data_IF_345521406908
#
_entry.id   IF_345521406908
#
_cell.length_a   1.000
_cell.length_b   1.000
_cell.length_c   1.000
_cell.angle_alpha   90.00
_cell.angle_beta   90.00
_cell.angle_gamma   90.00
#
_symmetry.space_group_name_H-M   'P 1'
#
loop_
_entity.id
_entity.type
_entity.pdbx_description
1 polymer ?
#
# COMPACT_ATOMS: atom_id res chain seq x y z
N UNK A 1 0.72 -11.27 -34.90
CA UNK A 1 -0.01 -11.05 -33.72
C UNK A 1 -0.25 -12.59 -33.29
N UNK A 2 0.42 -12.80 -32.53
CA UNK A 2 0.04 -14.52 -31.74
C UNK A 2 -1.66 -14.18 -30.66
N UNK A 3 -2.17 -14.65 -30.83
CA UNK A 3 -3.86 -14.54 -30.57
C UNK A 3 -3.65 -14.94 -28.58
N UNK A 4 -4.07 -14.31 -27.81
CA UNK A 4 -4.14 -14.35 -26.16
C UNK A 4 -4.50 -15.82 -26.00
N UNK A 5 -3.71 -16.81 -25.45
CA UNK A 5 -4.93 -18.09 -25.21
C UNK A 5 -6.08 -17.54 -24.50
N UNK A 6 -7.15 -18.55 -25.00
CA UNK A 6 -8.63 -17.72 -24.49
C UNK A 6 -8.42 -18.39 -23.35
N UNK A 7 -7.71 -19.40 -22.85
CA UNK A 7 -7.94 -19.93 -21.35
C UNK A 7 -7.31 -19.36 -20.08
N UNK A 8 -6.80 -18.35 -20.60
CA UNK A 8 -6.04 -17.54 -20.13
C UNK A 8 -7.07 -16.56 -19.35
N UNK A 9 -7.92 -16.09 -19.48
CA UNK A 9 -9.13 -15.56 -18.88
C UNK A 9 -9.93 -16.33 -17.89
N UNK A 10 -9.95 -17.38 -17.91
CA UNK A 10 -10.66 -18.61 -17.52
C UNK A 10 -9.87 -18.98 -16.49
N UNK A 11 -8.51 -19.30 -16.40
CA UNK A 11 -7.49 -19.68 -15.90
C UNK A 11 -7.49 -18.58 -14.29
N UNK A 12 -7.42 -17.49 -14.77
CA UNK A 12 -7.36 -16.18 -13.69
C UNK A 12 -8.65 -15.84 -13.16
N UNK A 13 -9.45 -16.63 -13.64
CA UNK A 13 -11.23 -16.29 -12.88
C UNK A 13 -11.33 -17.53 -11.78
N UNK A 14 -10.57 -18.54 -12.05
CA UNK A 14 -11.11 -19.54 -11.06
C UNK A 14 -10.83 -19.22 -9.39
N UNK A 15 -11.32 -19.46 -8.54
CA UNK A 15 -11.14 -19.11 -7.13
C UNK A 15 -9.89 -19.92 -6.55
N UNK A 16 -8.90 -18.63 -6.12
CA UNK A 16 -7.27 -19.69 -5.40
C UNK A 16 -7.90 -20.42 -4.75
N UNK A 17 -9.23 -20.60 -4.02
CA UNK A 17 -9.38 -21.76 -2.90
C UNK A 17 -9.40 -22.89 -3.89
N UNK A 18 -9.64 -23.02 -4.53
CA UNK A 18 -10.30 -24.18 -5.39
C UNK A 18 -8.93 -24.94 -6.07
N UNK A 19 -8.17 -23.74 -6.98
CA UNK A 19 -6.48 -24.21 -7.17
C UNK A 19 -5.95 -24.71 -6.25
N UNK A 20 -5.70 -24.20 -4.84
CA UNK A 20 -5.10 -24.99 -3.81
C UNK A 20 -5.48 -26.28 -3.65
N UNK A 21 -6.75 -26.26 -3.86
CA UNK A 21 -7.25 -27.65 -2.97
C UNK A 21 -6.70 -28.54 -3.70
N UNK A 22 -7.03 -28.29 -5.48
CA UNK A 22 -6.26 -29.11 -6.10
C UNK A 22 -5.28 -29.67 -6.46
N UNK A 23 -4.54 -28.70 -5.69
CA UNK A 23 -2.74 -28.89 -5.46
C UNK A 23 -2.67 -29.53 -4.52
N UNK A 24 -3.22 -29.98 -3.45
CA UNK A 24 -3.10 -30.68 -2.24
C UNK A 24 -1.75 -30.02 -1.81
N UNK A 25 -1.77 -28.75 -1.53
CA UNK A 25 -0.66 -27.92 -0.64
C UNK A 25 -0.49 -28.54 0.32
N UNK A 26 0.63 -29.37 1.10
CA UNK A 26 0.77 -29.58 2.92
C UNK A 26 1.48 -28.57 3.93
N UNK A 27 0.78 -28.55 4.68
CA UNK A 27 1.62 -27.57 5.80
C UNK A 27 1.37 -25.88 5.67
N UNK A 28 0.12 -25.98 4.60
CA UNK A 28 -0.39 -24.52 4.82
C UNK A 28 -1.71 -24.23 6.32
N UNK A 29 -1.00 -23.15 6.49
CA UNK A 29 -1.74 -22.80 7.87
C UNK A 29 -2.41 -21.67 7.49
N UNK A 30 -3.77 -21.23 7.78
CA UNK A 30 -4.82 -20.37 7.61
C UNK A 30 -4.70 -19.36 8.68
N UNK A 31 -3.91 -18.13 7.98
CA UNK A 31 -3.78 -16.71 9.02
C UNK A 31 -4.78 -15.52 8.01
N UNK A 32 -6.28 -15.48 8.57
CA UNK A 32 -7.07 -14.72 7.77
C UNK A 32 -7.51 -15.53 6.71
N UNK A 33 -7.01 -14.05 5.89
CA UNK A 33 -7.56 -14.44 4.20
C UNK A 33 -6.34 -15.04 3.66
N UNK A 34 -5.23 -15.53 4.17
CA UNK A 34 -3.72 -16.30 3.68
C UNK A 34 -3.81 -17.37 4.21
N UNK A 35 -3.10 -18.59 3.44
CA UNK A 35 -2.71 -19.34 3.47
C UNK A 35 -1.13 -19.32 3.77
N UNK A 36 -0.72 -19.72 4.81
CA UNK A 36 0.93 -19.49 5.28
C UNK A 36 1.57 -20.50 5.55
N UNK A 37 2.93 -21.33 5.28
CA UNK A 37 3.82 -22.05 5.60
C UNK A 37 4.95 -22.66 4.85
N UNK A 38 5.51 -23.76 4.41
CA UNK A 38 6.51 -23.99 3.58
C UNK A 38 6.20 -23.93 2.07
N UNK A 39 7.69 -23.37 1.49
CA UNK A 39 7.71 -23.24 -0.17
C UNK A 39 7.32 -24.85 -0.65
N UNK A 40 6.32 -25.24 -1.76
CA UNK A 40 6.28 -26.64 -2.50
C UNK A 40 7.92 -26.42 -3.26
N UNK A 41 8.64 -25.58 -3.71
CA UNK A 41 9.72 -25.62 -4.56
C UNK A 41 11.23 -25.35 -3.18
N UNK A 42 11.40 -24.40 -2.28
CA UNK A 42 12.45 -24.41 -1.87
C UNK A 42 12.28 -24.66 0.19
N UNK A 43 10.90 -25.26 0.28
CA UNK A 43 10.82 -25.41 1.63
C UNK A 43 10.40 -24.22 2.18
N UNK A 44 10.77 -24.49 3.97
CA UNK A 44 11.06 -23.51 4.62
C UNK A 44 9.77 -23.48 5.23
N UNK A 45 9.73 -22.15 6.42
CA UNK A 45 8.34 -22.54 7.40
C UNK A 45 7.53 -21.60 7.56
N UNK A 46 7.74 -20.42 7.03
CA UNK A 46 6.53 -19.60 6.30
C UNK A 46 6.60 -18.92 5.77
N UNK A 47 7.88 -18.95 4.51
CA UNK A 47 7.74 -18.21 3.28
C UNK A 47 6.77 -17.60 2.05
N UNK A 48 6.31 -19.01 1.98
CA UNK A 48 4.83 -18.94 1.27
C UNK A 48 3.72 -18.77 1.83
N UNK A 49 3.08 -17.54 1.26
CA UNK A 49 1.91 -16.92 1.14
C UNK A 49 0.94 -16.96 -0.29
N UNK A 50 -0.29 -17.84 0.01
CA UNK A 50 -1.18 -17.12 -0.60
C UNK A 50 -2.32 -16.49 -0.20
N UNK A 51 -3.10 -15.73 -0.95
CA UNK A 51 -4.21 -14.83 -0.21
C UNK A 51 -5.35 -15.36 -1.29
N UNK A 52 -6.05 -16.16 -0.41
CA UNK A 52 -7.41 -16.53 -1.36
C UNK A 52 -8.35 -15.32 -1.56
N UNK A 53 -8.27 -13.83 -1.10
CA UNK A 53 -9.34 -13.24 -1.53
C UNK A 53 -8.73 -12.37 -2.88
N UNK A 54 -7.70 -12.24 -2.98
CA UNK A 54 -6.59 -11.34 -4.37
C UNK A 54 -6.15 -12.79 -5.27
N UNK A 55 -6.34 -13.68 -5.27
CA UNK A 55 -5.99 -14.72 -5.98
C UNK A 55 -4.44 -14.41 -6.31
N UNK A 56 -4.09 -14.28 -5.37
CA UNK A 56 -2.40 -13.92 -5.61
C UNK A 56 -1.28 -14.63 -4.29
N UNK A 57 -0.44 -15.44 -4.83
CA UNK A 57 0.93 -16.23 -4.27
C UNK A 57 1.91 -15.69 -4.16
N UNK A 58 2.84 -15.80 -3.34
CA UNK A 58 4.45 -15.21 -3.35
C UNK A 58 5.19 -16.52 -2.51
N UNK A 59 6.04 -16.81 -2.94
CA UNK A 59 6.98 -17.25 -1.87
C UNK A 59 8.45 -15.81 -1.50
N UNK A 60 8.82 -15.76 -0.36
CA UNK A 60 9.47 -14.38 0.11
C UNK A 60 11.01 -14.73 -0.27
N UNK A 61 11.55 -15.94 -0.59
CA UNK A 61 12.50 -16.16 -0.88
C UNK A 61 12.57 -15.77 -2.08
N UNK A 62 12.14 -15.48 -2.75
CA UNK A 62 11.92 -15.74 -4.72
C UNK A 62 12.62 -16.70 -5.49
N UNK A 63 11.85 -17.95 -4.81
CA UNK A 63 12.74 -19.27 -5.67
C UNK A 63 12.53 -19.19 -6.58
N UNK A 64 12.54 -18.88 -7.92
CA UNK A 64 12.50 -19.25 -9.40
C UNK A 64 11.80 -18.25 -9.95
N UNK A 65 11.54 -18.11 -11.41
CA UNK A 65 10.65 -17.33 -12.21
C UNK A 65 9.45 -16.62 -12.02
N UNK A 66 8.34 -18.12 -11.33
CA UNK A 66 7.06 -18.06 -11.17
C UNK A 66 7.14 -18.02 -9.18
N UNK A 67 7.97 -17.42 -8.44
CA UNK A 67 7.99 -17.12 -7.48
C UNK A 67 6.62 -16.55 -6.77
N UNK A 68 6.04 -15.91 -7.44
CA UNK A 68 4.63 -14.81 -6.92
C UNK A 68 3.79 -14.61 -8.44
N UNK A 69 2.57 -14.46 -8.60
CA UNK A 69 1.55 -14.52 -9.05
C UNK A 69 0.08 -14.71 -9.12
N UNK A 70 -0.46 -15.29 -10.36
CA UNK A 70 -2.04 -15.70 -10.01
C UNK A 70 -2.10 -17.04 -10.26
N UNK A 71 -3.38 -17.76 -10.61
CA UNK A 71 -3.62 -19.04 -10.44
C UNK A 71 -2.85 -19.63 -11.10
N UNK A 72 -2.18 -19.45 -12.83
CA UNK A 72 -1.54 -20.00 -13.30
C UNK A 72 -0.06 -20.21 -12.97
N UNK A 73 0.59 -18.47 -12.96
CA UNK A 73 1.97 -18.40 -11.84
C UNK A 73 2.03 -19.93 -10.89
N UNK A 74 0.99 -19.78 -10.26
CA UNK A 74 1.46 -21.07 -9.18
C UNK A 74 1.04 -22.17 -9.37
N UNK A 75 0.32 -22.61 -10.35
CA UNK A 75 0.68 -24.08 -10.66
C UNK A 75 1.87 -23.99 -11.43
N UNK A 76 2.67 -23.55 -12.06
CA UNK A 76 3.63 -23.29 -12.76
C UNK A 76 4.69 -23.56 -11.71
N UNK A 77 4.89 -22.85 -10.79
CA UNK A 77 5.68 -22.60 -9.32
C UNK A 77 5.30 -23.94 -8.98
N UNK A 78 4.39 -24.41 -8.35
CA UNK A 78 4.09 -25.51 -7.56
C UNK A 78 4.35 -27.06 -8.17
N UNK A 79 4.19 -27.28 -9.98
CA UNK A 79 4.50 -28.64 -10.37
C UNK A 79 5.40 -28.02 -11.48
N UNK A 80 6.01 -27.25 -11.73
CA UNK A 80 7.15 -27.21 -12.39
C UNK A 80 6.68 -26.75 -14.09
N UNK A 81 5.76 -26.91 -14.11
CA UNK A 81 4.69 -26.82 -15.52
C UNK A 81 5.15 -25.61 -16.31
N UNK A 82 5.42 -25.82 -17.68
CA UNK A 82 4.98 -24.35 -18.50
C UNK A 82 3.61 -23.94 -18.72
N UNK A 83 3.64 -22.60 -19.46
CA UNK A 83 2.75 -22.14 -18.99
C UNK A 83 1.03 -22.57 -19.84
N UNK A 84 1.25 -23.24 -21.31
CA UNK A 84 0.60 -24.13 -21.48
C UNK A 84 0.01 -25.29 -20.92
N UNK A 85 0.68 -26.22 -20.45
CA UNK A 85 0.52 -27.06 -19.35
C UNK A 85 0.24 -26.73 -18.08
N UNK A 86 0.10 -25.33 -17.71
CA UNK A 86 -0.38 -25.39 -16.59
C UNK A 86 -1.80 -24.73 -16.88
N UNK A 87 -1.83 -23.98 -18.51
CA UNK A 87 -3.85 -23.84 -18.55
C UNK A 87 -4.24 -24.92 -18.64
N UNK A 88 -4.03 -25.72 -19.20
CA UNK A 88 -4.49 -27.22 -19.75
C UNK A 88 -4.71 -28.04 -18.07
N UNK A 89 -3.91 -27.91 -16.73
CA UNK A 89 -4.08 -28.48 -15.35
C UNK A 89 -5.21 -27.47 -15.12
N UNK A 90 -5.36 -26.63 -15.50
CA UNK A 90 -6.63 -25.40 -14.74
C UNK A 90 -7.70 -25.65 -15.32
N UNK A 91 -7.68 -25.35 -16.54
CA UNK A 91 -9.15 -25.42 -17.31
C UNK A 91 -9.41 -26.68 -18.49
N UNK A 92 -8.44 -27.53 -18.33
CA UNK A 92 -8.72 -28.56 -19.49
C UNK A 92 -7.78 -28.61 -20.87
N UNK A 93 -7.28 -29.70 -22.03
CA UNK A 93 -7.46 -28.89 -23.18
C UNK A 93 -7.89 -27.78 -24.00
N UNK A 94 -6.92 -27.22 -24.31
CA UNK A 94 -7.72 -26.60 -25.78
C UNK A 94 -8.19 -26.74 -26.78
N UNK A 95 -8.04 -27.96 -27.23
CA UNK A 95 -8.59 -28.55 -28.34
C UNK A 95 -9.87 -29.40 -28.03
N UNK A 96 -10.58 -29.37 -28.86
CA UNK A 96 -12.35 -30.22 -28.97
C UNK A 96 -13.23 -29.70 -28.05
N UNK A 97 -12.95 -28.52 -27.60
CA UNK A 97 -14.52 -27.49 -26.67
C UNK A 97 -15.51 -27.48 -28.30
N UNK A 98 -16.56 -27.47 -28.59
CA UNK A 98 -17.63 -26.65 -29.04
C UNK A 98 -17.62 -25.39 -28.70
N UNK A 99 -18.21 -24.38 -29.76
CA UNK A 99 -18.11 -23.20 -29.24
C UNK A 99 -19.02 -22.82 -28.27
N UNK A 100 -20.03 -23.40 -27.83
CA UNK A 100 -20.73 -23.96 -26.65
C UNK A 100 -20.18 -23.73 -26.08
N UNK A 101 -19.37 -24.62 -25.46
CA UNK A 101 -18.72 -24.80 -24.36
C UNK A 101 -17.55 -23.49 -23.86
N UNK A 102 -17.36 -23.30 -25.19
CA UNK A 102 -16.14 -21.61 -24.99
C UNK A 102 -17.13 -20.73 -24.48
N UNK A 103 -18.42 -20.53 -24.98
CA UNK A 103 -19.13 -19.14 -24.57
C UNK A 103 -19.37 -19.42 -23.24
N UNK A 104 -19.92 -20.76 -23.13
CA UNK A 104 -20.42 -21.40 -21.38
C UNK A 104 -19.06 -20.85 -20.16
N UNK A 105 -18.12 -21.33 -20.88
CA UNK A 105 -16.98 -20.96 -19.75
C UNK A 105 -16.54 -19.33 -19.43
N UNK A 106 -16.81 -18.82 -21.03
CA UNK A 106 -16.27 -17.73 -21.07
C UNK A 106 -17.67 -16.57 -19.75
N UNK A 107 -18.47 -17.02 -19.79
CA UNK A 107 -19.75 -16.70 -19.22
C UNK A 107 -19.65 -16.66 -17.85
N UNK A 108 -18.97 -18.35 -17.74
CA UNK A 108 -18.69 -18.34 -16.14
C UNK A 108 -17.62 -17.84 -15.20
N UNK A 109 -16.60 -17.48 -16.11
CA UNK A 109 -15.53 -16.69 -15.71
C UNK A 109 -15.81 -15.17 -15.39
N UNK A 110 -16.76 -14.77 -16.31
CA UNK A 110 -17.31 -13.33 -16.10
C UNK A 110 -18.19 -13.14 -14.94
N UNK A 111 -18.88 -13.87 -14.95
CA UNK A 111 -19.48 -14.34 -13.62
C UNK A 111 -19.11 -14.65 -12.34
N UNK A 112 -18.08 -15.29 -11.86
CA UNK A 112 -17.09 -15.41 -11.19
C UNK A 112 -15.96 -14.26 -10.94
N UNK A 113 -15.96 -13.33 -11.90
CA UNK A 113 -15.09 -12.55 -11.94
C UNK A 113 -15.91 -11.34 -11.04
N UNK A 114 -17.29 -11.08 -11.60
CA UNK A 114 -17.72 -9.90 -11.29
C UNK A 114 -18.43 -10.13 -9.89
N UNK A 115 -18.57 -11.65 -9.49
CA UNK A 115 -18.54 -12.23 -7.75
C UNK A 115 -17.19 -11.41 -7.15
N UNK A 116 -16.03 -12.10 -7.26
CA UNK A 116 -14.79 -12.01 -7.08
C UNK A 116 -15.06 -10.04 -6.74
N UNK A 117 -14.92 -9.47 -7.43
CA UNK A 117 -15.19 -7.76 -7.67
C UNK A 117 -16.43 -7.20 -6.82
N UNK A 118 -17.61 -7.90 -6.69
CA UNK A 118 -18.54 -7.42 -5.71
C UNK A 118 -18.35 -7.87 -4.08
N UNK A 119 -17.26 -8.64 -3.86
CA UNK A 119 -17.13 -9.05 -2.59
C UNK A 119 -15.81 -8.11 -2.55
N UNK A 120 -15.14 -7.79 -2.91
CA UNK A 120 -14.17 -7.05 -3.12
C UNK A 120 -14.02 -5.50 -2.38
N UNK A 121 -15.32 -5.14 -3.17
CA UNK A 121 -15.56 -3.93 -3.43
C UNK A 121 -16.44 -3.79 -2.10
N UNK A 122 -17.24 -4.74 -1.66
CA UNK A 122 -17.98 -4.49 0.19
C UNK A 122 -17.19 -4.59 0.87
N UNK A 123 -16.11 -5.32 0.85
CA UNK A 123 -15.25 -5.08 2.02
C UNK A 123 -14.38 -3.77 1.74
N UNK A 124 -13.86 -3.30 0.56
CA UNK A 124 -13.33 -1.83 0.93
C UNK A 124 -14.31 -0.74 1.23
N UNK A 125 -15.87 -1.04 1.09
CA UNK A 125 -16.94 0.02 2.09
C UNK A 125 -16.86 -0.17 3.42
N UNK A 126 -17.25 -1.21 3.60
CA UNK A 126 -16.56 -1.83 5.26
C UNK A 126 -15.43 -1.24 5.81
N UNK A 127 -14.69 -1.10 5.44
CA UNK A 127 -13.44 -0.96 5.78
C UNK A 127 -12.93 0.56 5.72
N UNK A 128 -13.75 1.31 4.91
CA UNK A 128 -14.18 2.96 4.52
C UNK A 128 -14.87 3.11 5.55
N UNK A 129 -16.10 2.34 5.58
CA UNK A 129 -17.10 2.90 6.90
C UNK A 129 -15.86 3.18 8.24
N UNK A 130 -15.75 1.79 8.66
CA UNK A 130 -14.95 1.38 10.04
C UNK A 130 -13.42 3.09 10.37
N UNK A 131 -12.71 3.25 8.93
CA UNK A 131 -11.83 3.98 9.17
C UNK A 131 -12.27 5.13 9.53
N UNK A 132 -13.71 5.47 8.80
CA UNK A 132 -14.60 7.18 9.10
C UNK A 132 -15.08 6.86 10.93
N UNK A 133 -15.47 5.99 11.49
CA UNK A 133 -16.13 5.77 12.75
C UNK A 133 -14.69 6.01 13.47
N UNK A 134 -13.48 5.76 13.29
CA UNK A 134 -12.22 6.36 14.14
C UNK A 134 -12.10 7.52 13.75
N UNK A 135 -11.99 8.09 12.47
CA UNK A 135 -12.22 9.22 12.01
C UNK A 135 -12.26 10.71 13.54
N UNK A 136 -14.00 10.18 13.13
CA UNK A 136 -14.90 10.96 13.85
C UNK A 136 -15.46 11.14 15.44
N UNK A 137 -14.84 9.80 15.56
CA UNK A 137 -14.27 9.36 17.09
C UNK A 137 -13.20 10.24 17.42
N UNK A 138 -12.36 10.32 16.70
CA UNK A 138 -11.28 10.74 17.55
C UNK A 138 -11.31 12.43 18.01
N UNK A 139 -9.94 12.78 19.10
CA UNK A 139 -10.37 14.34 19.14
C UNK A 139 -9.40 15.42 18.63
N UNK A 140 -9.72 16.36 18.69
CA UNK A 140 -8.48 17.67 18.33
C UNK A 140 -6.62 17.32 18.50
N UNK A 141 -5.97 17.18 17.70
CA UNK A 141 -4.90 16.85 17.98
C UNK A 141 -4.24 18.04 19.05
N UNK A 142 -4.63 19.04 18.84
CA UNK A 142 -4.07 20.07 19.78
C UNK A 142 -4.09 20.29 21.11
N UNK A 143 -3.07 20.42 21.74
CA UNK A 143 -2.90 20.31 23.35
C UNK A 143 -2.67 18.88 23.96
N UNK A 144 -2.15 17.24 22.81
CA UNK A 144 -2.47 16.63 22.92
C UNK A 144 -0.90 15.62 23.04
N UNK A 145 -0.83 14.19 23.22
CA UNK A 145 0.86 13.79 23.17
C UNK A 145 0.74 13.95 21.56
N UNK A 146 0.01 13.88 20.58
CA UNK A 146 0.37 14.01 19.35
C UNK A 146 1.35 15.33 19.28
N UNK A 147 1.29 16.63 19.74
CA UNK A 147 1.99 17.58 19.91
C UNK A 147 3.18 17.49 20.33
N UNK A 148 3.33 17.10 21.22
CA UNK A 148 4.98 16.68 22.07
C UNK A 148 5.37 15.56 20.96
N UNK A 149 4.63 14.59 20.69
CA UNK A 149 5.06 13.70 19.38
C UNK A 149 6.06 14.37 18.40
N UNK A 150 5.23 15.39 17.43
CA UNK A 150 5.95 16.29 16.41
C UNK A 150 6.78 17.05 17.31
N UNK A 151 6.55 17.77 18.42
CA UNK A 151 7.62 18.35 18.77
C UNK A 151 9.03 17.47 18.92
N UNK A 152 8.58 16.86 19.49
CA UNK A 152 10.30 15.43 19.32
C UNK A 152 11.01 14.96 18.16
N UNK A 153 9.70 15.52 17.46
CA UNK A 153 10.34 14.95 15.90
C UNK A 153 10.81 16.20 15.33
N UNK A 154 11.12 17.19 15.86
CA UNK A 154 11.82 18.44 15.31
C UNK A 154 10.54 19.24 14.57
N UNK A 155 9.78 19.13 14.70
CA UNK A 155 8.54 19.82 13.89
C UNK A 155 7.60 20.49 14.51
N UNK A 156 8.41 21.55 14.89
CA UNK A 156 7.89 22.63 16.14
C UNK A 156 6.81 23.14 15.59
N UNK A 157 5.47 23.35 16.90
CA UNK A 157 4.07 23.60 16.77
C UNK A 157 4.22 25.29 16.32
N UNK A 158 4.96 25.94 16.61
CA UNK A 158 5.00 27.49 16.42
C UNK A 158 5.04 27.68 15.02
N UNK A 159 5.46 26.74 14.21
CA UNK A 159 5.16 26.93 12.70
C UNK A 159 3.93 26.82 12.19
N UNK A 160 3.12 26.01 13.40
CA UNK A 160 2.00 26.12 12.82
C UNK A 160 1.04 26.82 13.58
N UNK A 161 0.43 28.26 13.01
CA UNK A 161 -0.40 28.60 13.02
C UNK A 161 -1.67 27.90 13.95
N UNK A 162 -1.77 26.58 13.38
CA UNK A 162 -3.00 25.53 14.21
C UNK A 162 -2.79 24.35 13.93
N UNK A 163 -2.67 23.11 14.84
CA UNK A 163 -2.62 22.20 14.21
C UNK A 163 -3.33 21.23 13.29
N UNK A 164 -3.17 20.72 11.76
CA UNK A 164 -3.70 20.47 10.43
C UNK A 164 -4.71 19.81 11.21
N UNK A 165 -5.91 20.08 10.28
CA UNK A 165 -7.08 19.43 10.36
C UNK A 165 -7.37 18.18 10.46
N UNK A 166 -6.65 17.64 9.04
CA UNK A 166 -6.45 16.54 8.94
C UNK A 166 -5.27 15.51 10.24
N UNK A 167 -5.01 16.54 11.18
CA UNK A 167 -4.65 15.34 12.33
C UNK A 167 -5.53 15.49 13.51
N UNK A 168 -5.98 13.69 13.99
CA UNK A 168 -6.17 13.74 15.33
C UNK A 168 -6.30 13.17 16.33
N UNK A 169 -6.36 13.03 17.36
CA UNK A 169 -5.96 12.59 18.41
C UNK A 169 -6.93 11.38 19.10
N UNK A 170 -6.48 9.84 19.37
CA UNK A 170 -7.34 8.87 20.01
C UNK A 170 -6.87 8.60 20.79
N UNK A 171 -6.96 9.06 22.22
CA UNK A 171 -6.03 8.72 23.71
C UNK A 171 -6.07 7.01 24.11
N UNK A 172 -6.92 5.70 22.72
CA UNK A 172 -6.67 4.75 23.58
C UNK A 172 -7.38 4.16 22.42
N UNK A 173 -6.67 3.96 21.48
CA UNK A 173 -6.65 3.93 20.25
C UNK A 173 -6.31 2.43 19.59
N UNK A 174 -7.17 1.12 19.62
CA UNK A 174 -6.56 -0.38 19.30
C UNK A 174 -5.72 -0.70 18.39
N UNK A 175 -4.97 -1.74 18.69
CA UNK A 175 -4.04 -1.87 17.79
C UNK A 175 -4.32 -3.66 17.89
N UNK A 176 -4.70 -4.00 16.29
CA UNK A 176 -5.54 -5.26 16.51
C UNK A 176 -4.11 -6.04 15.45
N UNK A 177 -4.63 -7.31 15.83
CA UNK A 177 -3.85 -8.40 14.55
C UNK A 177 -4.39 -9.74 14.25
N UNK A 178 -4.90 -10.04 13.10
CA UNK A 178 -5.72 -11.13 12.79
C UNK A 178 -5.67 -11.97 14.01
N UNK A 179 -6.61 -12.76 14.28
CA UNK A 179 -6.60 -13.80 15.41
C UNK A 179 -6.19 -15.31 14.57
N UNK A 180 -5.84 -15.48 15.72
CA UNK A 180 -4.80 -16.90 15.20
C UNK A 180 -6.04 -18.23 15.17
N UNK A 181 -6.01 -18.94 14.14
CA UNK A 181 -7.21 -20.17 13.63
C UNK A 181 -8.50 -19.38 13.55
N UNK A 182 -8.46 -18.06 13.70
CA UNK A 182 -10.12 -17.85 13.71
C UNK A 182 -10.13 -17.11 12.52
N UNK A 183 -10.40 -17.39 10.93
CA UNK A 183 -10.78 -16.04 10.52
C UNK A 183 -11.78 -15.19 10.14
N UNK A 184 -11.34 -13.91 10.23
CA UNK A 184 -11.77 -12.55 9.56
C UNK A 184 -12.25 -12.10 11.34
N UNK A 185 -11.40 -12.79 12.49
CA UNK A 185 -11.36 -12.49 13.64
C UNK A 185 -10.29 -11.31 13.80
N UNK A 186 -10.38 -10.77 14.93
CA UNK A 186 -9.29 -9.85 15.00
C UNK A 186 -8.76 -9.56 16.58
N UNK A 187 -8.07 -9.75 17.12
CA UNK A 187 -7.25 -9.48 18.38
C UNK A 187 -6.20 -8.35 18.61
N UNK A 188 -7.34 -7.77 19.98
CA UNK A 188 -6.44 -6.54 20.52
C UNK A 188 -5.45 -7.25 20.92
N UNK A 189 -4.33 -6.51 20.76
CA UNK A 189 -3.24 -6.61 21.76
C UNK A 189 -2.29 -5.39 22.28
N UNK A 190 -2.89 -4.24 22.03
CA UNK A 190 -2.52 -3.04 22.52
C UNK A 190 -3.53 -2.27 22.64
N UNK A 191 -3.66 -1.28 23.72
CA UNK A 191 -4.33 0.16 23.96
C UNK A 191 -4.15 1.05 24.21
N UNK A 192 -3.26 2.22 23.16
CA UNK A 192 -2.88 3.53 23.90
C UNK A 192 -2.82 4.52 23.03
N UNK A 193 -2.07 6.02 23.00
CA UNK A 193 -2.81 6.97 22.14
C UNK A 193 -2.06 6.94 20.84
N UNK A 194 -2.73 7.78 19.89
CA UNK A 194 -2.44 7.83 18.80
C UNK A 194 -2.51 8.91 17.81
N UNK A 195 -1.79 9.12 17.33
CA UNK A 195 -1.74 9.95 15.86
C UNK A 195 -2.57 9.67 15.06
N UNK A 196 -3.74 10.07 14.58
CA UNK A 196 -5.11 9.49 13.57
C UNK A 196 -5.37 10.73 12.21
N UNK A 197 -4.60 10.50 11.13
CA UNK A 197 -4.68 11.58 10.23
C UNK A 197 -5.68 11.20 9.06
N UNK A 198 -6.38 11.38 8.43
CA UNK A 198 -7.13 11.55 7.47
C UNK A 198 -6.68 11.54 6.11
N UNK A 199 -6.70 9.95 5.15
CA UNK A 199 -6.59 9.78 4.18
C UNK A 199 -7.70 10.43 3.53
N UNK A 200 -7.95 11.19 2.51
CA UNK A 200 -9.03 11.98 1.77
C UNK A 200 -9.31 11.60 0.04
N UNK A 201 -10.08 11.19 -0.44
CA UNK A 201 -10.09 11.39 -2.11
C UNK A 201 -10.32 12.64 -2.26
N UNK A 202 -10.46 12.67 -4.12
CA UNK A 202 -10.58 13.49 -4.88
C UNK A 202 -11.64 14.32 -4.51
N UNK A 203 -12.60 14.12 -3.91
CA UNK A 203 -13.97 14.68 -3.10
C UNK A 203 -14.17 15.07 -2.39
N UNK A 204 -12.83 15.50 -0.97
CA UNK A 204 -12.32 15.35 0.18
C UNK A 204 -13.49 14.67 0.89
N UNK A 205 -13.43 13.60 0.69
CA UNK A 205 -14.36 12.17 1.63
C UNK A 205 -13.01 11.42 2.36
N UNK A 206 -13.22 11.06 4.06
CA UNK A 206 -12.53 10.32 4.63
C UNK A 206 -12.64 8.85 3.63
N UNK A 207 -11.34 8.30 2.85
CA UNK A 207 -11.38 6.88 2.53
C UNK A 207 -10.69 6.01 3.43
N UNK A 208 -9.60 6.51 4.27
CA UNK A 208 -9.06 6.08 5.38
C UNK A 208 -8.30 6.55 6.60
N UNK A 209 -7.66 6.19 7.39
CA UNK A 209 -7.21 6.69 8.30
C UNK A 209 -5.44 5.94 8.31
N UNK A 210 -4.85 6.87 8.86
CA UNK A 210 -3.49 6.33 9.20
C UNK A 210 -3.04 6.52 10.32
N UNK A 211 -2.75 5.83 11.14
CA UNK A 211 -2.70 5.69 12.79
C UNK A 211 -1.57 5.52 13.24
N UNK A 212 -0.75 6.39 13.51
CA UNK A 212 0.78 6.34 14.44
C UNK A 212 0.30 6.11 15.60
N UNK A 213 1.15 4.97 16.71
CA UNK A 213 0.66 4.71 18.36
C UNK A 213 2.11 5.34 19.03
N UNK A 214 1.94 6.14 19.76
CA UNK A 214 2.90 6.83 20.92
C UNK A 214 3.16 6.57 21.80
N UNK A 215 4.21 6.52 21.93
CA UNK A 215 5.13 6.16 23.47
C UNK A 215 6.28 7.39 23.47
N UNK A 216 5.59 8.55 24.62
CA UNK A 216 6.80 9.37 24.49
C UNK A 216 8.35 9.04 25.17
N UNK A 217 8.11 7.95 25.90
CA UNK A 217 9.02 7.43 26.78
C UNK A 217 10.25 6.76 25.40
N UNK A 218 9.85 6.27 24.65
CA UNK A 218 10.93 6.19 23.37
C UNK A 218 11.52 7.51 22.59
N UNK A 219 12.75 6.88 22.13
CA UNK A 219 13.84 8.12 21.50
C UNK A 219 12.73 8.45 20.36
N UNK A 220 12.34 8.39 19.56
CA UNK A 220 11.50 8.46 18.57
C UNK A 220 10.21 8.77 19.16
N UNK A 221 9.42 8.60 20.03
CA UNK A 221 8.14 9.20 20.58
C UNK A 221 7.07 7.87 19.83
N UNK A 222 7.84 6.56 19.11
CA UNK A 222 6.58 6.10 18.50
C UNK A 222 7.12 5.03 19.62
N UNK A 223 5.53 3.79 19.55
CA UNK A 223 5.02 2.60 20.56
C UNK A 223 6.50 1.69 19.06
N UNK A 224 6.67 0.97 20.68
CA UNK A 224 7.28 -0.29 20.35
C UNK A 224 6.83 -1.33 20.52
N UNK A 225 6.36 -2.12 19.72
CA UNK A 225 5.24 -3.22 20.28
C UNK A 225 6.32 -4.35 19.89
N UNK A 226 6.51 -5.49 20.58
CA UNK A 226 6.90 -6.79 20.23
C UNK A 226 5.62 -7.77 19.40
N UNK A 227 6.41 -8.34 18.25
CA UNK A 227 5.26 -9.34 17.29
C UNK A 227 5.07 -10.14 18.66
N UNK A 228 4.02 -10.73 18.48
CA UNK A 228 3.30 -11.92 19.58
C UNK A 228 4.04 -13.19 19.05
N UNK A 229 4.19 -13.36 17.91
CA UNK A 229 3.81 -14.30 16.93
C UNK A 229 5.42 -14.65 16.56
N UNK A 230 6.29 -13.50 16.61
CA UNK A 230 7.62 -13.89 16.25
C UNK A 230 8.55 -13.26 17.40
N UNK A 231 9.30 -14.12 18.19
CA UNK A 231 10.29 -13.71 19.33
C UNK A 231 11.52 -12.64 18.64
N UNK A 232 11.46 -11.48 19.02
CA UNK A 232 12.20 -10.83 18.59
C UNK A 232 12.62 -9.40 17.48
N UNK A 233 11.18 -10.01 16.86
CA UNK A 233 10.92 -8.83 16.35
C UNK A 233 9.92 -7.85 16.54
N UNK A 234 9.52 -6.76 15.83
CA UNK A 234 8.62 -5.55 16.39
C UNK A 234 7.63 -5.36 15.52
N UNK A 235 6.15 -5.36 15.91
CA UNK A 235 5.26 -4.64 15.01
C UNK A 235 5.03 -2.89 14.67
N UNK A 236 4.81 -2.95 13.76
CA UNK A 236 5.26 -1.67 12.79
C UNK A 236 4.34 -0.90 13.57
N UNK A 237 4.90 0.31 14.44
CA UNK A 237 4.05 1.49 15.15
C UNK A 237 2.63 2.58 14.08
N UNK A 238 3.23 2.02 12.94
CA UNK A 238 2.02 2.89 11.71
C UNK A 238 1.23 1.81 10.99
N UNK A 239 -0.58 2.40 11.13
CA UNK A 239 -0.90 1.86 10.80
C UNK A 239 -2.04 1.95 9.70
N UNK A 240 -2.59 1.47 8.44
CA UNK A 240 -3.28 2.26 7.35
C UNK A 240 -4.90 1.22 7.78
N UNK A 241 -6.02 1.68 7.87
CA UNK A 241 -7.15 1.06 7.90
C UNK A 241 -8.68 1.80 7.07
N UNK A 242 -8.81 1.25 6.04
CA UNK A 242 -9.51 1.73 4.73
C UNK A 242 -8.87 1.65 3.60
N UNK A 243 -9.41 2.69 2.60
CA UNK A 243 -8.65 2.54 1.15
C UNK A 243 -7.86 3.50 1.33
N UNK A 244 -6.57 3.83 1.01
CA UNK A 244 -5.46 4.86 0.62
C UNK A 244 -5.60 5.22 -0.82
N UNK A 245 -6.47 4.55 -1.84
CA UNK A 245 -5.82 4.61 -3.06
C UNK A 245 -7.18 5.57 -3.49
N UNK A 246 -5.54 6.28 -4.34
CA UNK A 246 -5.82 7.86 -4.74
C UNK A 246 -5.94 9.06 -4.21
N UNK A 247 -6.22 8.24 -2.50
CA UNK A 247 -6.27 10.06 -1.79
C UNK A 247 -4.73 9.69 -1.20
N UNK A 248 -4.70 10.86 -0.44
CA UNK A 248 -3.45 11.64 0.17
C UNK A 248 -4.09 12.60 1.79
N UNK A 249 -3.32 12.43 2.65
CA UNK A 249 -3.41 13.24 3.82
C UNK A 249 -3.02 14.76 3.30
N UNK A 250 -4.15 15.88 3.79
CA UNK A 250 -3.78 17.30 3.67
C UNK A 250 -3.27 17.99 4.81
N UNK A 251 -2.04 18.14 5.32
CA UNK A 251 -1.46 18.59 5.91
C UNK A 251 -1.12 20.04 5.89
N UNK A 252 -0.95 20.80 4.74
CA UNK A 252 -1.27 22.14 4.83
C UNK A 252 -1.47 22.27 2.88
N UNK A 253 -2.14 24.02 3.01
CA UNK A 253 -2.83 24.23 2.36
C UNK A 253 -2.73 25.94 1.97
N UNK A 254 -2.30 26.27 0.68
CA UNK A 254 -2.42 28.25 0.78
C UNK A 254 -3.88 28.03 -0.45
N UNK A 255 -4.49 28.97 -0.54
CA UNK A 255 -6.18 29.16 -1.10
C UNK A 255 -5.10 29.06 -2.92
N UNK A 256 -4.59 30.19 -2.78
CA UNK A 256 -3.69 30.65 -4.30
C UNK A 256 -2.76 30.03 -4.29
N UNK A 257 -2.14 29.03 -4.10
CA UNK A 257 -1.21 28.23 -4.24
C UNK A 257 -1.28 27.29 -5.62
N UNK A 258 -0.12 27.32 -6.54
CA UNK A 258 0.01 26.23 -7.45
C UNK A 258 1.31 25.44 -7.46
N UNK A 259 1.75 25.67 -6.53
CA UNK A 259 2.54 24.55 -5.99
C UNK A 259 2.44 23.71 -4.54
N UNK A 260 2.62 22.37 -4.73
CA UNK A 260 2.25 20.82 -3.98
C UNK A 260 3.60 20.54 -4.01
N UNK A 261 4.07 20.19 -2.63
CA UNK A 261 4.98 19.39 -1.96
C UNK A 261 4.56 18.11 -1.32
N UNK A 262 4.78 16.93 -2.02
CA UNK A 262 4.52 15.40 -1.60
C UNK A 262 5.23 14.60 -0.74
N UNK A 263 5.19 14.71 -0.18
CA UNK A 263 6.30 13.17 0.53
C UNK A 263 5.59 11.85 0.90
N UNK A 264 6.19 10.70 1.46
CA UNK A 264 5.67 9.36 1.80
C UNK A 264 4.90 9.59 2.85
N UNK A 265 5.60 9.89 4.13
CA UNK A 265 5.28 10.05 5.23
C UNK A 265 4.80 11.49 5.83
N UNK A 266 3.85 11.08 7.10
CA UNK A 266 3.25 12.62 7.52
C UNK A 266 4.50 13.33 7.89
N UNK A 267 6.00 12.81 8.92
CA UNK A 267 7.03 13.42 9.67
C UNK A 267 7.84 14.32 8.41
N UNK A 268 7.71 13.35 7.18
CA UNK A 268 8.56 13.65 6.13
C UNK A 268 7.83 15.28 5.29
N UNK A 269 6.65 15.26 5.33
CA UNK A 269 5.94 15.92 4.90
C UNK A 269 6.06 17.71 5.65
N UNK A 270 5.90 16.91 6.72
CA UNK A 270 5.73 17.93 7.66
C UNK A 270 7.44 18.74 7.95
N UNK A 271 8.20 17.76 7.94
CA UNK A 271 9.79 18.32 8.22
C UNK A 271 9.59 19.60 6.74
N UNK A 272 9.35 18.84 5.59
CA UNK A 272 9.57 19.99 4.49
C UNK A 272 8.70 21.10 4.34
N UNK A 273 7.58 21.25 5.18
CA UNK A 273 6.95 22.23 5.01
C UNK A 273 7.84 23.58 5.69
N UNK A 274 8.17 22.93 7.04
CA UNK A 274 9.64 24.02 7.88
C UNK A 274 10.50 23.93 7.64
N UNK A 275 11.02 22.91 6.78
CA UNK A 275 12.08 23.56 6.01
C UNK A 275 12.10 24.97 4.40
N UNK A 276 10.86 25.05 3.94
CA UNK A 276 10.59 26.09 3.25
C UNK A 276 10.63 27.59 3.56
N UNK A 277 11.22 28.25 3.09
CA UNK A 277 11.28 29.44 3.76
C UNK A 277 9.84 30.37 3.53
N UNK A 278 9.11 29.72 2.42
CA UNK A 278 7.68 30.79 2.70
C UNK A 278 6.65 29.67 2.51
N UNK A 279 6.48 28.73 3.60
CA UNK A 279 5.45 27.67 3.61
C UNK A 279 3.87 27.71 3.12
N UNK A 280 3.47 29.16 3.83
CA UNK A 280 1.98 29.49 3.10
C UNK A 280 2.25 29.77 1.97
N UNK A 281 3.29 29.51 0.49
CA UNK A 281 3.29 29.31 -0.48
C UNK A 281 2.87 28.65 -1.82
N UNK A 282 2.71 27.32 -0.85
CA UNK A 282 2.36 25.61 -1.40
C UNK A 282 1.79 25.26 -0.26
N UNK A 283 0.62 23.95 -1.36
CA UNK A 283 0.24 22.98 -0.65
C UNK A 283 1.10 21.62 -0.02
N UNK A 284 0.95 21.01 1.28
CA UNK A 284 1.53 20.08 1.45
C UNK A 284 0.99 18.85 1.76
N UNK A 285 1.32 17.62 1.13
CA UNK A 285 0.16 16.25 0.90
C UNK A 285 1.49 14.91 1.02
N UNK A 286 0.93 14.42 2.16
CA UNK A 286 1.36 12.85 2.24
C UNK A 286 0.89 12.10 1.66
N UNK A 287 1.34 11.54 0.58
CA UNK A 287 0.91 10.01 0.16
C UNK A 287 0.59 8.72 0.68
N UNK A 288 0.93 8.78 1.90
CA UNK A 288 0.66 7.95 3.00
C UNK A 288 1.96 6.11 2.72
N UNK A 289 2.05 6.08 1.27
CA UNK A 289 3.10 4.92 1.23
C UNK A 289 3.46 5.32 -0.32
N UNK A 290 4.61 5.16 -1.05
CA UNK A 290 5.54 5.21 -2.25
C UNK A 290 4.41 4.87 -3.39
N UNK A 291 4.13 3.42 -2.70
CA UNK A 291 2.74 2.74 -3.81
C UNK A 291 1.90 3.77 -4.23
N UNK A 292 1.36 4.50 -3.54
CA UNK A 292 -0.22 5.11 -3.62
C UNK A 292 0.15 6.24 -4.10
N UNK A 293 1.40 7.29 -3.79
CA UNK A 293 2.04 8.21 -3.92
C UNK A 293 2.53 7.99 -5.67
N UNK A 294 2.92 7.17 -5.59
CA UNK A 294 3.82 7.25 -7.37
C UNK A 294 2.75 6.10 -8.07
N UNK A 295 2.14 5.09 -8.20
CA UNK A 295 1.55 3.99 -8.20
C UNK A 295 2.21 3.02 -8.99
N UNK A 296 1.44 2.10 -9.97
CA UNK A 296 2.29 1.11 -10.65
C UNK A 296 3.59 1.66 -11.73
N UNK A 297 4.62 0.99 -11.81
CA UNK A 297 5.20 0.99 -12.86
C UNK A 297 4.87 -0.41 -13.55
N UNK A 298 5.69 -0.16 -15.09
CA UNK A 298 5.51 -0.71 -15.91
C UNK A 298 6.39 -2.44 -15.76
N UNK A 299 6.22 -3.99 -15.92
CA UNK A 299 6.80 -4.95 -15.37
C UNK A 299 7.43 -5.22 -16.65
N UNK A 300 8.60 -6.28 -16.50
CA UNK A 300 9.44 -6.26 -17.51
C UNK A 300 10.92 -6.68 -17.73
N UNK A 301 11.72 -7.19 -18.66
CA UNK A 301 13.17 -7.51 -18.42
C UNK A 301 13.79 -6.05 -18.64
N UNK A 302 14.62 -5.97 -17.74
CA UNK A 302 15.33 -4.52 -17.94
C UNK A 302 14.49 -3.29 -17.13
N UNK A 303 13.02 -3.58 -17.26
CA UNK A 303 12.27 -2.25 -16.55
C UNK A 303 12.23 -1.69 -15.20
N UNK A 304 12.71 -2.42 -14.51
CA UNK A 304 12.62 -2.31 -12.47
C UNK A 304 13.38 -0.81 -12.23
N UNK A 305 13.69 -0.29 -12.97
CA UNK A 305 14.60 0.97 -12.50
C UNK A 305 13.96 2.07 -13.63
N UNK A 306 13.41 1.74 -14.97
CA UNK A 306 13.43 2.91 -15.86
C UNK A 306 12.15 3.87 -15.26
N UNK A 307 11.64 3.72 -14.30
CA UNK A 307 10.89 4.82 -13.80
C UNK A 307 9.72 5.11 -15.13
N UNK A 308 9.36 3.65 -15.83
CA UNK A 308 8.21 4.22 -16.52
C UNK A 308 6.82 3.77 -15.94
N UNK A 309 5.53 4.37 -15.62
CA UNK A 309 4.63 4.30 -15.36
C UNK A 309 3.48 3.51 -16.07
N UNK A 310 2.86 2.67 -14.85
CA UNK A 310 1.72 1.61 -15.69
C UNK A 310 0.33 2.53 -16.23
N UNK A 311 0.25 2.78 -17.05
CA UNK A 311 -1.11 3.65 -17.29
C UNK A 311 -2.18 3.12 -17.14
N UNK A 312 -2.35 1.92 -17.30
CA UNK A 312 -3.32 1.44 -16.61
C UNK A 312 -4.33 1.06 -15.21
N UNK A 313 -2.89 1.80 -14.54
CA UNK A 313 -3.61 2.11 -12.79
C UNK A 313 -4.48 3.03 -12.65
N UNK A 314 -5.45 2.71 -12.95
CA UNK A 314 -6.56 3.82 -12.46
C UNK A 314 -6.90 4.11 -11.19
N UNK A 315 -6.09 3.98 -10.18
CA UNK A 315 -6.09 3.82 -8.67
C UNK A 315 -4.98 4.76 -8.12
N UNK A 316 -3.78 4.89 -8.97
CA UNK A 316 -2.74 6.33 -8.52
C UNK A 316 -3.55 7.04 -8.29
N UNK A 317 -2.46 7.89 -7.75
CA UNK A 317 -2.79 9.16 -6.53
C UNK A 317 -2.43 9.93 -8.19
N UNK A 318 -3.37 10.96 -8.03
CA UNK A 318 -3.21 12.26 -8.98
C UNK A 318 -3.26 13.45 -8.52
N UNK A 319 -2.34 14.54 -8.75
CA UNK A 319 -2.71 16.13 -8.59
C UNK A 319 -4.09 16.64 -8.89
N UNK A 320 -4.77 17.70 -8.08
CA UNK A 320 -5.55 18.16 -8.35
C UNK A 320 -5.40 19.07 -9.56
N UNK A 321 -5.91 19.85 -10.24
CA UNK A 321 -6.11 20.09 -11.68
C UNK A 321 -5.23 21.50 -11.20
N UNK A 322 -5.76 22.26 -10.52
CA UNK A 322 -4.81 23.61 -9.67
C UNK A 322 -3.31 23.65 -9.55
N UNK A 323 -2.86 22.42 -9.30
CA UNK A 323 -1.15 22.05 -9.11
C UNK A 323 -0.23 22.43 -10.81
N UNK A 324 0.52 23.46 -10.86
CA UNK A 324 0.77 23.41 -11.82
C UNK A 324 2.82 22.83 -11.44
N UNK A 325 2.56 22.82 -10.26
CA UNK A 325 4.21 22.26 -10.20
C UNK A 325 4.02 21.26 -8.85
N UNK A 326 4.03 20.25 -9.30
CA UNK A 326 4.69 18.92 -8.25
C UNK A 326 5.95 18.50 -8.11
N UNK A 327 6.37 18.68 -6.67
CA UNK A 327 7.80 18.23 -5.85
C UNK A 327 7.63 16.93 -5.13
N UNK A 328 7.97 15.98 -5.41
CA UNK A 328 7.60 15.17 -4.41
C UNK A 328 9.18 15.29 -3.89
N UNK A 329 9.36 14.75 -2.42
CA UNK A 329 10.02 14.53 -1.30
C UNK A 329 10.71 12.60 -1.55
N UNK A 330 11.64 12.63 -2.09
CA UNK A 330 12.22 11.09 -1.42
C UNK A 330 12.88 10.96 -0.13
N UNK A 331 12.30 10.12 0.56
CA UNK A 331 12.61 9.46 1.86
C UNK A 331 14.21 8.66 1.34
N UNK A 332 15.42 8.53 2.08
CA UNK A 332 16.78 8.33 2.28
C UNK A 332 16.59 7.14 2.91
N UNK A 333 15.91 6.46 3.83
CA UNK A 333 15.76 5.25 4.54
C UNK A 333 15.44 3.67 3.25
N UNK A 334 15.00 4.11 2.28
CA UNK A 334 15.05 2.70 1.05
C UNK A 334 15.86 2.54 -0.04
N UNK A 335 15.77 1.96 -0.40
CA UNK A 335 16.44 1.76 -1.88
C UNK A 335 16.35 3.19 -2.83
N UNK A 336 17.49 3.11 -2.82
CA UNK A 336 17.40 4.80 -3.86
C UNK A 336 17.23 4.98 -4.46
N UNK A 337 17.60 3.90 -5.62
CA UNK A 337 17.41 3.90 -7.15
C UNK A 337 15.91 2.95 -7.11
N UNK A 338 15.37 2.34 -6.89
CA UNK A 338 14.14 1.74 -6.64
C UNK A 338 13.06 2.66 -6.22
N UNK A 339 13.60 3.14 -4.85
CA UNK A 339 12.51 4.83 -4.95
C UNK A 339 12.35 5.87 -5.86
N UNK A 340 13.64 6.16 -6.44
CA UNK A 340 13.58 7.32 -7.35
C UNK A 340 12.99 6.87 -8.79
N UNK A 341 12.74 5.58 -9.23
CA UNK A 341 12.69 5.25 -10.34
C UNK A 341 11.00 5.32 -10.40
N UNK A 342 10.07 4.70 -8.92
CA UNK A 342 9.07 4.53 -8.73
C UNK A 342 8.56 6.00 -8.66
N UNK A 343 9.33 7.50 -8.06
CA UNK A 343 8.69 8.40 -8.13
C UNK A 343 8.91 9.33 -9.17
N UNK A 344 9.79 8.93 -10.25
CA UNK A 344 9.63 9.12 -11.42
C UNK A 344 8.76 8.44 -12.30
N UNK A 345 8.09 7.70 -12.13
CA UNK A 345 6.70 6.89 -13.02
C UNK A 345 5.42 7.92 -12.61
N UNK A 346 5.41 8.13 -10.85
CA UNK A 346 4.19 9.11 -10.61
C UNK A 346 4.57 10.45 -11.39
N UNK A 347 5.75 10.63 -11.49
CA UNK A 347 5.80 12.55 -12.01
C UNK A 347 5.26 12.26 -13.51
N UNK A 348 5.79 11.05 -14.23
CA UNK A 348 5.65 10.74 -15.47
C UNK A 348 3.82 11.04 -15.79
N UNK A 349 3.36 9.75 -15.00
CA UNK A 349 1.96 10.08 -15.07
C UNK A 349 1.15 11.04 -15.08
N UNK A 350 1.57 11.76 -13.57
CA UNK A 350 0.91 12.99 -13.74
C UNK A 350 1.47 13.92 -14.58
N UNK A 351 2.19 14.32 -15.06
CA UNK A 351 2.37 15.30 -16.30
C UNK A 351 1.85 14.37 -17.04
N UNK A 352 1.62 13.38 -17.64
CA UNK A 352 1.03 12.98 -19.09
C UNK A 352 -0.71 13.34 -18.79
N UNK A 353 -0.88 13.07 -17.71
CA UNK A 353 -2.75 13.23 -17.25
C UNK A 353 -3.28 14.68 -16.89
N UNK A 354 -1.74 15.69 -16.44
CA UNK A 354 -2.10 16.91 -16.22
C UNK A 354 -0.93 17.54 -17.80
N UNK A 355 -1.96 18.01 -18.86
CA UNK A 355 -0.61 18.65 -19.33
C UNK A 355 -0.46 20.16 -18.52
N UNK A 356 0.45 20.31 -18.81
CA UNK A 356 1.30 21.74 -18.61
C UNK A 356 2.33 21.55 -17.29
N UNK A 357 2.02 20.46 -16.02
CA UNK A 357 2.07 20.27 -15.11
C UNK A 357 3.81 19.68 -15.31
N UNK A 358 4.67 20.60 -14.22
CA UNK A 358 5.89 20.33 -13.83
C UNK A 358 6.40 19.19 -12.52
N UNK A 359 6.81 18.36 -12.86
CA UNK A 359 7.45 17.68 -11.67
C UNK A 359 8.91 17.53 -11.24
N UNK A 360 9.24 17.13 -10.01
CA UNK A 360 10.86 17.29 -9.82
C UNK A 360 10.35 16.50 -8.50
N UNK A 361 11.93 15.64 -8.36
CA UNK A 361 12.11 15.26 -7.01
C UNK A 361 13.18 15.75 -6.27
N UNK A 362 13.08 16.21 -4.76
CA UNK A 362 13.72 16.42 -4.29
C UNK A 362 14.51 15.62 -3.20
N UNK A 363 15.57 15.12 -3.11
CA UNK A 363 15.91 14.53 -1.39
C UNK A 363 16.95 14.90 -0.77
N UNK A 364 17.08 14.54 0.75
CA UNK A 364 17.80 15.36 1.89
C UNK A 364 18.71 14.69 1.46
N UNK A 365 19.69 13.94 1.13
CA UNK A 365 20.89 13.13 0.59
C UNK A 365 20.76 11.42 0.80
N UNK A 366 22.00 10.89 0.55
CA UNK A 366 21.70 9.50 0.42
C UNK A 366 21.58 9.31 1.94
N UNK A 367 21.45 8.22 2.33
CA UNK A 367 21.06 7.79 3.73
C UNK A 367 20.56 8.31 4.55
N UNK A 368 20.11 9.81 4.75
CA UNK A 368 19.31 10.53 5.18
C UNK A 368 17.44 10.86 5.30
N UNK A 369 17.21 10.48 6.20
CA UNK A 369 15.40 10.99 6.49
C UNK A 369 15.28 12.57 6.39
N UNK A 370 14.73 13.48 6.07
CA UNK A 370 14.43 14.75 5.82
C UNK A 370 14.02 15.03 7.58
N UNK A 371 13.33 14.27 7.91
CA UNK A 371 12.96 14.63 9.33
C UNK A 371 14.02 14.64 10.59
N UNK A 372 14.99 13.56 10.50
CA UNK A 372 16.66 13.21 11.07
C UNK A 372 17.42 14.36 10.99
N UNK A 373 17.65 14.94 9.85
CA UNK A 373 18.44 16.03 9.57
C UNK A 373 17.53 17.40 10.44
N UNK A 374 16.27 17.53 10.05
CA UNK A 374 15.57 18.58 11.05
C UNK A 374 16.18 18.03 12.92
N UNK A 375 16.24 16.82 13.32
CA UNK A 375 16.28 16.42 14.35
C UNK A 375 17.74 16.86 14.79
N UNK A 376 18.54 17.29 13.48
CA UNK A 376 20.10 17.27 14.63
C UNK A 376 20.98 16.31 14.25
N UNK A 377 20.31 15.06 14.02
CA UNK A 377 21.08 13.30 14.09
C UNK A 377 22.05 13.23 12.49
N UNK A 378 23.32 13.47 13.14
CA UNK A 378 24.20 13.32 11.90
C UNK A 378 24.49 11.93 12.44
N UNK A 379 24.51 11.54 10.89
CA UNK A 379 25.58 9.83 11.18
C UNK A 379 26.66 9.97 11.91
N UNK A 380 26.60 8.57 13.02
CA UNK A 380 27.44 8.28 13.58
C UNK A 380 28.23 6.84 12.89
#
# INVERSE_FOLDING_TARGET
>A
MKGEDPRLGEAKALPMADVVARLELAGLVRTGAELVGPCPQCGGKDRFGINLQTGIFQCRKDCGPHAKGDQVALVQHTLGMDFRAALEWLCGPAEGLTDAEREERRRKAAENRRRQDGIAQKKREDSIRVARDIWFAAGPAEGTAVRDYLTRRGISPELFRSMPQSIRFDPAARYTIPAEGRAGAWDTIHTGPAMVCAVVDTAGRVTAVHRTWLDLSQPKGKLVLPDPRKPGETLPAKKVLGSKKGGAIRLGFAPSCDTMIMAEGVETTLSAMIAEPAPQASAYWCGVDLGNMAGRMQRGPGLKYAGLPDMDDSEAWLPPDWVKRLVFVQDGDSDPKLTTAKLKAGLRRAMIKRPGLRGSIVHAGEGRDLNDILMGQRDE
#
